data_IF_669618477060
#
_entry.id   IF_669618477060
#
_cell.length_a   1.000
_cell.length_b   1.000
_cell.length_c   1.000
_cell.angle_alpha   90.00
_cell.angle_beta   90.00
_cell.angle_gamma   90.00
#
_symmetry.space_group_name_H-M   'P 1'
#
loop_
_entity.id
_entity.type
_entity.pdbx_description
1 polymer ?
#
# COMPACT_ATOMS: atom_id res chain seq x y z
N UNK A 1 35.41 -17.58 17.04
CA UNK A 1 35.73 -16.15 16.78
C UNK A 1 35.73 -15.08 15.96
N UNK A 2 35.26 -16.16 14.64
CA UNK A 2 35.28 -15.17 13.73
C UNK A 2 33.46 -14.27 14.21
N UNK A 3 33.10 -14.27 15.12
CA UNK A 3 31.84 -13.83 15.55
C UNK A 3 32.00 -12.46 15.71
N UNK A 4 33.32 -12.68 16.23
CA UNK A 4 33.69 -10.30 17.06
C UNK A 4 33.53 -9.84 15.68
N UNK A 5 34.27 -10.20 14.25
CA UNK A 5 34.64 -9.13 13.19
C UNK A 5 32.86 -9.21 12.54
N UNK A 6 31.96 -10.03 12.64
CA UNK A 6 30.93 -10.31 12.33
C UNK A 6 29.79 -9.17 13.00
N UNK A 7 30.35 -9.27 13.85
CA UNK A 7 29.09 -8.46 15.14
C UNK A 7 28.60 -7.31 14.79
N UNK A 8 29.95 -6.24 14.63
CA UNK A 8 29.64 -5.03 14.41
C UNK A 8 29.05 -4.73 13.00
N UNK A 9 29.30 -5.45 11.93
CA UNK A 9 29.01 -5.31 10.64
C UNK A 9 27.13 -6.04 10.46
N UNK A 10 26.83 -6.87 11.50
CA UNK A 10 25.47 -7.21 11.45
C UNK A 10 24.79 -6.18 12.34
N UNK A 11 25.29 -5.77 13.49
CA UNK A 11 24.48 -4.43 14.41
C UNK A 11 24.29 -3.27 13.48
N UNK A 12 24.70 -3.13 12.59
CA UNK A 12 24.59 -1.70 11.84
C UNK A 12 23.38 -2.06 10.88
N UNK A 13 23.70 -3.22 10.25
CA UNK A 13 22.80 -4.01 9.01
C UNK A 13 21.71 -3.90 9.98
N UNK A 14 21.14 -4.24 10.87
CA UNK A 14 20.27 -4.90 11.65
C UNK A 14 19.77 -3.09 12.38
N UNK A 15 20.61 -2.07 12.58
CA UNK A 15 19.35 -0.91 12.78
C UNK A 15 19.30 -0.72 11.64
N UNK A 16 20.44 -0.25 10.61
CA UNK A 16 19.46 0.00 8.90
C UNK A 16 18.21 -0.95 8.46
N UNK A 17 18.00 -2.84 8.76
CA UNK A 17 17.15 -2.88 8.69
C UNK A 17 16.20 -2.83 9.49
N UNK A 18 16.37 -2.18 10.81
CA UNK A 18 14.56 -1.43 11.54
C UNK A 18 14.04 -0.66 11.07
N UNK A 19 14.95 0.74 10.77
CA UNK A 19 14.88 1.95 10.44
C UNK A 19 13.62 1.73 9.09
N UNK A 20 14.60 0.74 8.02
CA UNK A 20 13.47 0.40 7.12
C UNK A 20 12.37 -0.05 7.02
N UNK A 21 12.47 -1.64 8.20
CA UNK A 21 10.80 -1.90 8.21
C UNK A 21 10.12 -0.72 8.79
N UNK A 22 10.83 -0.07 9.40
CA UNK A 22 9.71 0.76 10.18
C UNK A 22 8.76 1.64 8.99
N UNK A 23 9.72 2.26 8.46
CA UNK A 23 9.31 3.22 7.37
C UNK A 23 8.64 2.12 5.75
N UNK A 24 8.39 0.78 5.86
CA UNK A 24 7.83 -0.08 5.29
C UNK A 24 6.66 -0.35 5.87
N UNK A 25 6.97 -0.50 7.01
CA UNK A 25 5.22 -1.17 7.66
C UNK A 25 4.34 -0.02 7.70
N UNK A 26 4.94 1.25 7.93
CA UNK A 26 4.15 2.45 8.20
C UNK A 26 3.59 3.28 6.70
N UNK A 27 4.26 2.66 5.55
CA UNK A 27 4.01 2.69 3.76
C UNK A 27 2.66 1.93 3.90
N UNK A 28 2.81 1.18 3.71
CA UNK A 28 2.11 -0.53 4.05
C UNK A 28 1.16 -0.44 4.67
N UNK A 29 1.02 0.41 6.17
CA UNK A 29 0.09 0.44 6.88
C UNK A 29 -1.06 1.81 6.49
N UNK A 30 -0.52 2.96 5.76
CA UNK A 30 -0.65 3.45 5.14
C UNK A 30 -2.16 2.99 3.84
N UNK A 31 -1.26 2.24 3.22
CA UNK A 31 -2.18 1.88 2.31
C UNK A 31 -2.98 1.11 1.96
N UNK A 32 -2.59 0.04 3.18
CA UNK A 32 -4.22 -1.04 4.17
C UNK A 32 -5.16 0.11 4.66
N UNK A 33 -4.80 1.18 4.94
CA UNK A 33 -5.86 2.27 5.23
C UNK A 33 -6.69 2.56 4.70
N UNK A 34 -6.27 3.50 3.50
CA UNK A 34 -6.80 3.56 1.95
C UNK A 34 -7.44 2.73 1.68
N UNK A 35 -6.97 1.29 1.56
CA UNK A 35 -7.74 0.71 0.45
C UNK A 35 -9.18 -0.10 1.72
N UNK A 36 -8.87 0.31 2.72
CA UNK A 36 -10.24 -0.13 3.52
C UNK A 36 -11.38 1.18 3.62
N UNK A 37 -10.26 2.24 3.90
CA UNK A 37 -11.53 3.66 3.49
C UNK A 37 -11.71 3.88 1.99
N UNK A 38 -11.53 3.37 0.53
CA UNK A 38 -11.86 3.09 -0.48
C UNK A 38 -13.02 2.36 -0.58
N UNK A 39 -12.96 0.36 0.25
CA UNK A 39 -13.52 -0.19 -0.19
C UNK A 39 -14.80 0.28 0.70
N UNK A 40 -14.91 0.70 2.19
CA UNK A 40 -15.68 1.59 2.79
C UNK A 40 -16.92 2.17 1.75
N UNK A 41 -16.34 3.32 1.66
CA UNK A 41 -16.64 4.34 0.64
C UNK A 41 -17.61 3.90 -0.33
N UNK A 42 -16.95 2.54 -0.88
CA UNK A 42 -17.53 2.34 -2.17
C UNK A 42 -19.16 1.23 -1.45
N UNK A 43 -18.72 0.37 -0.63
CA UNK A 43 -20.05 0.00 0.09
C UNK A 43 -21.28 0.86 0.54
N UNK A 44 -20.74 1.86 1.40
CA UNK A 44 -21.85 3.03 1.23
C UNK A 44 -22.35 3.75 0.42
N UNK A 45 -22.31 3.13 -1.20
CA UNK A 45 -22.95 3.71 -2.15
C UNK A 45 -22.10 5.49 -2.01
N UNK A 46 -21.21 5.59 -1.56
CA UNK A 46 -20.48 7.16 -1.50
C UNK A 46 -19.20 7.21 -2.70
N UNK A 47 -19.91 7.66 -4.03
CA UNK A 47 -18.94 7.36 -5.39
C UNK A 47 -18.02 8.51 -5.37
N UNK A 48 -18.51 9.68 -5.03
CA UNK A 48 -17.18 10.90 -5.17
C UNK A 48 -16.63 10.60 -3.77
N UNK A 49 -16.54 10.26 -2.76
CA UNK A 49 -15.60 9.86 -1.68
C UNK A 49 -14.44 8.54 -1.94
N UNK A 50 -15.42 7.46 -2.88
CA UNK A 50 -14.75 6.38 -3.44
C UNK A 50 -13.69 6.48 -4.61
N UNK A 51 -14.20 7.75 -5.35
CA UNK A 51 -12.93 8.03 -6.32
C UNK A 51 -11.57 8.67 -5.81
N UNK A 52 -12.35 9.81 -4.87
CA UNK A 52 -11.52 10.38 -4.10
C UNK A 52 -10.16 9.45 -3.24
N UNK A 53 -10.64 8.54 -2.62
CA UNK A 53 -10.09 7.06 -1.68
C UNK A 53 -9.37 6.67 -3.04
N UNK A 54 -9.76 6.24 -3.89
CA UNK A 54 -8.90 5.50 -4.95
C UNK A 54 -7.56 6.02 -5.76
N UNK A 55 -7.99 7.24 -6.01
CA UNK A 55 -6.76 8.69 -6.45
C UNK A 55 -6.00 8.23 -5.54
N UNK A 56 -6.24 8.65 -4.31
CA UNK A 56 -5.09 8.31 -3.00
C UNK A 56 -4.28 7.30 -3.14
N UNK A 57 -5.04 6.00 -3.25
CA UNK A 57 -4.46 4.65 -2.76
C UNK A 57 -3.73 4.37 -4.36
N UNK A 58 -3.73 5.00 -5.54
CA UNK A 58 -3.35 4.86 -6.11
C UNK A 58 -1.52 5.53 -6.40
N UNK A 59 -2.16 6.64 -5.82
CA UNK A 59 -0.96 7.27 -5.91
C UNK A 59 0.21 6.94 -4.78
N UNK A 60 -0.52 6.55 -3.82
CA UNK A 60 0.13 6.10 -2.89
C UNK A 60 1.28 4.68 -3.14
N UNK A 61 0.52 3.87 -4.06
CA UNK A 61 0.77 2.76 -4.49
C UNK A 61 2.46 2.83 -5.57
N UNK A 62 1.89 3.82 -6.44
CA UNK A 62 3.37 4.24 -7.16
C UNK A 62 4.24 4.72 -6.45
N UNK A 63 3.84 5.15 -5.52
CA UNK A 63 5.28 6.28 -4.67
C UNK A 63 5.71 4.87 -3.97
N UNK A 64 5.09 4.19 -3.59
CA UNK A 64 5.51 2.65 -2.99
C UNK A 64 6.60 1.72 -3.83
N UNK A 65 5.74 1.69 -5.01
CA UNK A 65 6.66 0.97 -6.09
C UNK A 65 7.83 1.72 -6.50
N UNK A 66 8.09 3.14 -6.23
CA UNK A 66 9.29 4.09 -6.32
C UNK A 66 10.20 3.55 -5.30
N UNK A 67 9.48 3.56 -4.93
CA UNK A 67 10.57 3.60 -3.20
C UNK A 67 11.26 2.16 -3.06
N UNK A 68 10.61 1.15 -3.63
CA UNK A 68 11.47 -0.48 -3.67
C UNK A 68 9.95 -1.01 -2.51
N UNK A 69 9.49 -0.72 -2.08
CA UNK A 69 8.19 -1.25 -1.00
C UNK A 69 7.75 -2.28 -1.43
N UNK A 70 7.22 -2.29 -2.36
CA UNK A 70 6.36 -3.17 -2.87
C UNK A 70 6.97 -3.21 -4.60
N UNK A 71 6.22 -4.37 -4.89
CA UNK A 71 6.33 -4.70 -6.51
C UNK A 71 5.56 -4.13 -7.13
N UNK A 72 5.57 -3.94 -8.64
CA UNK A 72 5.13 -3.72 -9.55
C UNK A 72 3.68 -4.18 -9.61
N UNK A 73 3.91 -5.78 -9.67
CA UNK A 73 3.06 -6.53 -9.88
C UNK A 73 1.97 -6.51 -8.95
N UNK A 74 2.30 -6.52 -7.24
CA UNK A 74 1.61 -6.24 -6.48
C UNK A 74 0.74 -5.46 -6.42
N UNK A 75 1.10 -3.56 -6.64
CA UNK A 75 0.43 -2.63 -6.48
C UNK A 75 -0.47 -2.63 -8.30
N UNK A 76 -0.57 -3.17 -9.32
CA UNK A 76 -1.59 -3.32 -10.24
C UNK A 76 -2.54 -4.16 -10.17
N UNK A 77 -2.33 -5.36 -9.24
CA UNK A 77 -2.96 -6.14 -8.76
C UNK A 77 -3.84 -5.39 -7.81
N UNK A 78 -3.36 -4.57 -7.15
CA UNK A 78 -4.32 -4.02 -5.62
C UNK A 78 -5.13 -2.53 -7.02
N UNK A 79 -4.32 -2.03 -7.74
CA UNK A 79 -5.00 -0.96 -8.58
C UNK A 79 -6.00 -1.77 -9.16
N UNK A 80 -6.40 -2.80 -9.80
CA UNK A 80 -6.97 -3.45 -10.51
C UNK A 80 -8.34 -3.86 -9.84
N UNK A 81 -8.43 -4.41 -8.77
CA UNK A 81 -9.34 -5.00 -7.55
C UNK A 81 -10.02 -3.80 -6.99
N UNK A 82 -9.76 -2.84 -6.76
CA UNK A 82 -10.07 -1.53 -6.59
C UNK A 82 -10.76 -0.65 -7.73
N UNK A 83 -10.02 -1.17 -8.67
CA UNK A 83 -10.76 -0.33 -10.30
C UNK A 83 -11.93 -1.06 -10.15
N UNK A 84 -12.14 -2.90 -10.06
CA UNK A 84 -12.85 -3.51 -10.23
C UNK A 84 -14.71 -3.16 -8.90
N UNK A 85 -14.12 -2.76 -8.12
CA UNK A 85 -14.85 -2.77 -6.80
C UNK A 85 -15.71 -1.22 -7.56
N UNK A 86 -14.44 -0.11 -8.16
CA UNK A 86 -15.36 1.15 -8.01
C UNK A 86 -16.25 0.57 -9.30
N UNK A 87 -16.43 -0.05 -10.35
CA UNK A 87 -17.20 -0.55 -11.79
C UNK A 87 -18.13 -1.17 -11.35
N UNK A 88 -17.98 -2.10 -10.31
CA UNK A 88 -19.54 -2.57 -9.66
C UNK A 88 -20.33 -1.98 -8.72
N UNK A 89 -19.48 -0.92 -8.12
CA UNK A 89 -20.91 0.62 -7.59
C UNK A 89 -21.49 1.30 -8.63
N UNK A 90 -20.14 1.34 -9.75
CA UNK A 90 -20.96 2.48 -10.85
C UNK A 90 -22.08 1.20 -11.66
N UNK A 91 -21.93 0.13 -11.80
CA UNK A 91 -23.41 -0.69 -12.38
C UNK A 91 -24.28 -0.61 -11.72
N UNK A 92 -24.03 -0.67 -9.98
CA UNK A 92 -25.32 -0.66 -8.86
C UNK A 92 -25.91 0.16 -9.30
N UNK A 93 -25.64 1.69 -9.79
CA UNK A 93 -25.52 2.80 -9.75
C UNK A 93 -26.87 3.20 -10.57
N UNK A 94 -26.22 2.68 -12.06
CA UNK A 94 -26.54 2.59 -13.29
C UNK A 94 -28.01 2.11 -13.30
N UNK A 95 -28.47 1.18 -12.49
CA UNK A 95 -29.48 0.27 -12.61
C UNK A 95 -30.56 1.04 -11.80
#
# INVERSE_FOLDING_TARGET
>A
MANIKGGRAARKRDRQNAKANKRNVAVKTGLHTAHKKLFKAADAGKKDDAEKEFKTFVSGLDKAVKKGIISRNTANRKKSRAQLKLNKMAKAEAK
#
